data_IF_070698201361
#
_entry.id   IF_070698201361
#
_cell.length_a   1.000
_cell.length_b   1.000
_cell.length_c   1.000
_cell.angle_alpha   90.00
_cell.angle_beta   90.00
_cell.angle_gamma   90.00
#
_symmetry.space_group_name_H-M   'P 1'
#
loop_
_entity.id
_entity.type
_entity.pdbx_description
1 polymer ?
#
# COMPACT_ATOMS: atom_id res chain seq x y z
N UNK A 1 -25.12 -19.62 3.09
CA UNK A 1 -23.43 -19.90 2.51
C UNK A 1 -22.65 -18.60 2.23
N UNK A 2 -21.86 -18.12 3.00
CA UNK A 2 -21.14 -16.92 2.50
C UNK A 2 -20.15 -16.82 0.96
N UNK A 3 -20.79 -16.27 0.18
CA UNK A 3 -20.25 -16.43 -0.85
C UNK A 3 -18.77 -15.42 -1.03
N UNK A 4 -18.92 -14.66 0.16
CA UNK A 4 -17.87 -13.79 -0.14
C UNK A 4 -16.62 -14.61 0.39
N UNK A 5 -16.75 -15.59 1.34
CA UNK A 5 -15.58 -16.71 1.65
C UNK A 5 -14.70 -17.55 0.97
N UNK A 6 -15.49 -18.15 -0.22
CA UNK A 6 -15.51 -18.70 -1.30
C UNK A 6 -14.56 -17.63 -2.47
N UNK A 7 -14.69 -16.54 -2.82
CA UNK A 7 -14.10 -15.77 -3.64
C UNK A 7 -12.83 -15.54 -3.22
N UNK A 8 -12.98 -14.93 -1.89
CA UNK A 8 -11.66 -14.77 -0.83
C UNK A 8 -10.73 -15.63 -0.91
N UNK A 9 -11.17 -17.75 -0.86
CA UNK A 9 -10.33 -18.47 -0.53
C UNK A 9 -9.72 -18.51 -2.18
N UNK A 10 -10.46 -18.50 -3.10
CA UNK A 10 -9.89 -18.32 -4.47
C UNK A 10 -9.15 -17.17 -5.09
N UNK A 11 -8.58 -16.03 -4.68
CA UNK A 11 -8.35 -15.00 -4.08
C UNK A 11 -6.91 -15.43 -4.02
N UNK A 12 -7.04 -15.74 -2.31
CA UNK A 12 -5.31 -15.97 -1.45
C UNK A 12 -4.78 -17.13 -2.26
N UNK A 13 -5.37 -18.16 -2.28
CA UNK A 13 -4.62 -19.59 -2.94
C UNK A 13 -4.05 -18.90 -4.39
N UNK A 14 -4.62 -18.04 -4.92
CA UNK A 14 -4.24 -17.63 -6.58
C UNK A 14 -2.92 -16.74 -6.48
N UNK A 15 -3.09 -15.98 -5.36
CA UNK A 15 -1.86 -14.89 -4.87
C UNK A 15 -0.94 -15.74 -4.43
N UNK A 16 -0.79 -16.16 -3.17
CA UNK A 16 0.33 -17.10 -3.11
C UNK A 16 0.69 -18.57 -3.66
N UNK A 17 0.05 -18.70 -4.88
CA UNK A 17 0.56 -19.63 -5.68
C UNK A 17 0.16 -20.95 -5.26
N UNK A 18 -0.39 -21.27 -4.37
CA UNK A 18 -0.78 -22.48 -3.49
C UNK A 18 -1.38 -23.15 -4.33
N UNK A 19 -2.25 -22.90 -5.17
CA UNK A 19 -3.06 -23.71 -5.91
C UNK A 19 -2.28 -24.78 -7.38
N UNK A 20 -0.94 -24.08 -7.67
CA UNK A 20 -0.17 -24.87 -8.64
C UNK A 20 0.77 -25.46 -7.84
N UNK A 21 0.80 -25.89 -6.29
CA UNK A 21 1.71 -26.75 -5.58
C UNK A 21 0.68 -27.76 -4.92
N UNK A 22 -0.67 -27.37 -4.68
CA UNK A 22 -1.49 -28.77 -4.38
C UNK A 22 -1.98 -29.73 -5.43
N UNK A 23 -2.09 -29.36 -6.90
CA UNK A 23 -3.25 -29.57 -7.71
C UNK A 23 -1.92 -29.98 -9.04
N UNK A 24 -0.72 -29.62 -9.29
CA UNK A 24 -0.02 -30.16 -10.26
C UNK A 24 0.64 -31.14 -10.06
N UNK A 25 0.26 -32.08 -11.35
CA UNK A 25 0.37 -32.95 -11.53
C UNK A 25 1.94 -33.53 -12.03
N UNK A 26 2.45 -32.76 -12.82
CA UNK A 26 3.58 -32.42 -13.66
C UNK A 26 4.72 -32.29 -12.37
N UNK A 27 6.25 -33.28 -11.99
CA UNK A 27 6.83 -33.19 -11.64
C UNK A 27 7.75 -32.10 -11.46
N UNK A 28 7.59 -31.80 -12.59
CA UNK A 28 8.95 -30.49 -13.30
C UNK A 28 8.18 -29.03 -12.63
N UNK A 29 7.20 -28.99 -12.66
CA UNK A 29 6.26 -27.94 -12.31
C UNK A 29 6.09 -27.99 -11.08
N UNK A 30 5.66 -28.98 -10.13
CA UNK A 30 5.81 -29.04 -8.55
C UNK A 30 7.36 -28.91 -7.99
N UNK A 31 8.18 -29.23 -8.32
CA UNK A 31 9.78 -29.05 -8.66
C UNK A 31 10.13 -27.30 -8.31
N UNK A 32 9.71 -26.31 -9.60
CA UNK A 32 9.67 -25.12 -9.45
C UNK A 32 8.77 -24.74 -8.62
N UNK A 33 7.41 -24.76 -8.11
CA UNK A 33 6.84 -24.75 -7.46
C UNK A 33 7.47 -24.55 -5.82
N UNK A 34 7.85 -25.45 -5.55
CA UNK A 34 8.69 -25.94 -4.57
C UNK A 34 10.09 -24.79 -4.08
N UNK A 35 10.79 -24.55 -5.15
CA UNK A 35 12.04 -23.71 -4.70
C UNK A 35 11.50 -22.37 -4.97
N UNK A 36 10.13 -22.11 -5.57
CA UNK A 36 9.84 -20.79 -5.67
C UNK A 36 9.08 -20.45 -4.20
N UNK A 37 8.69 -21.25 -3.33
CA UNK A 37 8.22 -21.38 -2.26
C UNK A 37 9.51 -21.16 -0.85
N UNK A 38 10.06 -21.97 -0.80
CA UNK A 38 11.58 -21.95 -1.06
C UNK A 38 12.14 -20.34 -0.49
N UNK A 39 12.44 -19.87 -2.12
CA UNK A 39 12.97 -18.29 -2.38
C UNK A 39 12.11 -17.35 -1.62
N UNK A 40 10.55 -17.60 -1.85
CA UNK A 40 9.38 -16.58 -1.07
C UNK A 40 9.94 -16.72 0.63
N UNK A 41 9.73 -17.77 1.37
CA UNK A 41 10.23 -17.86 2.53
C UNK A 41 11.61 -16.79 2.85
N UNK A 42 12.55 -17.59 2.43
CA UNK A 42 14.10 -16.80 2.61
C UNK A 42 13.81 -14.93 2.58
N UNK A 43 12.93 -14.68 1.61
CA UNK A 43 13.02 -13.05 1.28
C UNK A 43 12.14 -12.58 2.67
N UNK A 44 10.89 -13.52 2.78
CA UNK A 44 10.28 -13.29 4.25
C UNK A 44 10.87 -13.11 5.45
N UNK A 45 11.61 -14.42 5.71
CA UNK A 45 12.75 -14.37 6.32
C UNK A 45 13.52 -12.72 6.64
N UNK A 46 14.02 -12.59 5.19
CA UNK A 46 15.42 -11.66 5.46
C UNK A 46 14.44 -10.08 5.62
N UNK A 47 13.48 -9.94 4.92
CA UNK A 47 12.32 -8.65 5.54
C UNK A 47 12.12 -8.24 7.16
N UNK A 48 11.42 -9.96 7.65
CA UNK A 48 11.00 -9.28 9.23
C UNK A 48 12.55 -9.23 9.62
N UNK A 49 13.83 -9.84 9.65
CA UNK A 49 14.91 -9.04 10.10
C UNK A 49 15.46 -8.33 9.82
N UNK A 50 15.60 -7.37 8.58
CA UNK A 50 15.29 -6.13 8.20
C UNK A 50 14.08 -4.94 9.38
N UNK A 51 13.42 -5.38 9.40
CA UNK A 51 12.34 -4.71 9.92
C UNK A 51 12.90 -5.00 11.60
N UNK A 52 13.31 -6.07 12.31
CA UNK A 52 13.63 -5.73 13.59
C UNK A 52 14.59 -5.49 14.04
N UNK A 53 15.49 -5.10 12.55
CA UNK A 53 16.94 -4.29 12.74
C UNK A 53 16.43 -2.71 12.78
N UNK A 54 15.57 -2.36 12.14
CA UNK A 54 14.98 -0.88 11.74
C UNK A 54 14.31 -0.40 13.18
N UNK A 55 13.37 -1.86 13.32
CA UNK A 55 12.66 -1.50 14.43
C UNK A 55 13.42 -1.06 15.82
N UNK A 56 14.86 -1.59 16.29
CA UNK A 56 15.38 -1.48 17.03
C UNK A 56 16.55 0.12 16.78
N UNK A 57 16.58 0.22 15.45
CA UNK A 57 17.29 1.50 15.67
C UNK A 57 16.69 2.78 15.95
N UNK A 58 15.66 2.72 15.69
CA UNK A 58 14.79 3.85 15.49
C UNK A 58 14.42 4.03 17.01
N UNK A 59 13.89 2.69 17.64
CA UNK A 59 13.61 2.53 19.26
C UNK A 59 14.92 2.90 19.95
N UNK A 60 15.98 3.13 19.69
CA UNK A 60 17.00 2.88 20.46
C UNK A 60 17.17 4.81 20.14
N UNK A 61 17.28 5.51 19.17
CA UNK A 61 17.20 6.90 18.62
C UNK A 61 16.20 7.69 19.75
N UNK A 62 14.77 7.06 19.92
CA UNK A 62 14.04 7.70 20.26
C UNK A 62 14.30 7.74 21.71
N UNK A 63 14.81 6.82 21.85
CA UNK A 63 15.18 6.49 23.62
C UNK A 63 16.70 7.45 24.16
N UNK A 64 17.43 7.85 23.41
CA UNK A 64 18.44 8.61 23.82
C UNK A 64 17.99 10.18 23.84
N UNK A 65 17.24 10.44 22.96
CA UNK A 65 15.69 12.02 23.14
C UNK A 65 14.47 11.97 23.85
N UNK A 66 14.93 10.29 24.55
CA UNK A 66 13.99 10.49 26.20
C UNK A 66 12.44 10.78 25.56
N UNK A 67 12.04 10.58 24.31
CA UNK A 67 10.82 10.71 23.82
C UNK A 67 10.12 9.09 23.25
N UNK A 68 10.62 8.30 23.73
CA UNK A 68 10.21 6.60 23.47
C UNK A 68 8.42 6.40 23.63
N UNK A 69 7.56 7.34 24.17
CA UNK A 69 6.15 6.91 23.95
C UNK A 69 5.84 7.37 22.60
N UNK A 70 6.49 8.19 22.05
CA UNK A 70 6.11 8.50 20.75
C UNK A 70 6.40 7.56 19.51
N UNK A 71 7.93 6.43 20.29
CA UNK A 71 8.16 5.31 18.80
C UNK A 71 6.91 4.38 18.20
N UNK A 72 5.94 4.26 19.07
CA UNK A 72 4.87 3.39 18.16
C UNK A 72 3.92 4.16 17.70
N UNK A 73 3.28 5.34 17.74
CA UNK A 73 2.61 5.84 17.31
C UNK A 73 3.63 6.16 15.77
N UNK A 74 4.74 6.62 16.01
CA UNK A 74 5.60 7.15 14.60
C UNK A 74 5.46 5.62 14.14
N UNK A 75 6.00 4.52 14.15
CA UNK A 75 5.40 3.35 13.59
C UNK A 75 4.42 3.28 13.13
N UNK A 76 3.39 2.91 13.76
CA UNK A 76 2.11 2.76 13.17
C UNK A 76 1.51 3.89 11.86
N UNK A 77 2.02 5.37 12.17
CA UNK A 77 1.80 6.69 11.56
C UNK A 77 2.63 5.65 9.81
N UNK A 78 3.99 5.55 9.42
CA UNK A 78 4.53 5.36 8.53
C UNK A 78 3.94 4.22 7.91
N UNK A 79 3.91 2.91 8.47
CA UNK A 79 2.93 1.53 8.20
C UNK A 79 1.74 2.03 7.70
N UNK A 80 0.98 2.72 8.44
CA UNK A 80 -0.20 3.63 7.82
C UNK A 80 -0.24 4.19 6.25
N UNK A 81 0.60 4.66 6.20
CA UNK A 81 1.61 5.77 5.35
C UNK A 81 2.05 4.79 3.98
N UNK A 82 2.54 3.75 4.39
CA UNK A 82 2.55 2.71 3.14
C UNK A 82 1.68 2.40 2.92
N UNK A 83 0.54 1.28 4.04
CA UNK A 83 -0.14 1.16 3.48
C UNK A 83 -1.28 1.47 2.64
N UNK A 84 -1.45 3.06 2.81
CA UNK A 84 -1.73 4.08 1.90
C UNK A 84 -1.38 3.70 0.61
N UNK A 85 -0.69 4.11 0.43
CA UNK A 85 0.65 3.36 -1.15
C UNK A 85 0.20 2.39 -1.72
N UNK A 86 0.70 1.35 -1.00
CA UNK A 86 0.96 0.20 -1.75
C UNK A 86 -0.84 -0.59 -2.12
N UNK A 87 -2.07 0.54 -1.39
CA UNK A 87 -3.25 0.20 -1.66
C UNK A 87 -3.78 1.17 -2.83
N UNK A 88 -2.95 2.18 -2.91
CA UNK A 88 -3.66 2.89 -4.17
C UNK A 88 -3.35 2.52 -5.14
N UNK A 89 -2.01 1.77 -5.38
CA UNK A 89 -1.31 1.19 -6.45
C UNK A 89 -1.97 0.10 -6.86
N UNK A 90 -2.37 -0.77 -5.94
CA UNK A 90 -3.45 -2.31 -6.11
C UNK A 90 -4.65 -2.03 -6.14
N UNK A 91 -5.70 -0.89 -5.30
CA UNK A 91 -6.77 -0.52 -5.69
C UNK A 91 -7.77 -0.95 -7.07
N UNK A 92 -6.70 0.02 -7.91
CA UNK A 92 -7.36 -0.16 -9.81
C UNK A 92 -7.22 -1.25 -10.13
N UNK A 93 -6.57 -2.58 -9.98
CA UNK A 93 -6.00 -3.51 -10.63
C UNK A 93 -6.83 -4.73 -9.93
N UNK A 94 -7.08 -4.56 -8.64
CA UNK A 94 -7.68 -5.20 -7.74
C UNK A 94 -9.66 -4.97 -7.69
N UNK A 95 -9.67 -3.89 -7.65
CA UNK A 95 -11.56 -3.22 -7.35
C UNK A 95 -11.65 -2.90 -8.77
N UNK A 96 -10.84 -2.93 -9.91
CA UNK A 96 -11.74 -1.96 -11.06
C UNK A 96 -11.10 -2.81 -12.38
N UNK A 97 -10.00 -3.62 -12.47
CA UNK A 97 -9.41 -3.83 -13.65
C UNK A 97 -8.54 -5.76 -13.72
N UNK A 98 -9.39 -6.04 -12.96
CA UNK A 98 -9.49 -7.69 -12.17
C UNK A 98 -10.24 -8.12 -13.64
N UNK A 99 -9.02 -9.54 -14.01
CA UNK A 99 -9.64 -10.03 -15.43
C UNK A 99 -10.84 -10.96 -15.37
N UNK A 100 -10.32 -11.66 -13.97
CA UNK A 100 -11.56 -12.15 -13.54
C UNK A 100 -13.01 -11.70 -13.28
N UNK A 101 -12.96 -10.07 -13.38
CA UNK A 101 -13.80 -10.18 -13.00
C UNK A 101 -15.90 -10.06 -13.70
N UNK A 102 -15.65 -10.27 -15.08
CA UNK A 102 -16.37 -10.42 -16.10
C UNK A 102 -16.99 -12.11 -15.43
N UNK A 103 -16.15 -12.77 -15.05
CA UNK A 103 -16.56 -14.39 -14.73
C UNK A 103 -17.24 -14.18 -13.21
N UNK A 104 -16.48 -13.66 -12.38
CA UNK A 104 -17.45 -13.31 -10.99
C UNK A 104 -18.73 -12.19 -11.23
N UNK A 105 -19.03 -11.41 -12.36
CA UNK A 105 -20.09 -10.70 -12.73
C UNK A 105 -21.27 -11.94 -12.86
N UNK A 106 -20.96 -12.70 -14.06
CA UNK A 106 -21.84 -14.22 -14.31
C UNK A 106 -22.00 -15.06 -13.60
N UNK A 107 -21.35 -15.08 -12.21
CA UNK A 107 -22.06 -15.66 -11.66
C UNK A 107 -23.18 -15.37 -10.11
N UNK A 108 -24.23 -15.96 -9.70
CA UNK A 108 -25.15 -15.78 -8.98
C UNK A 108 -25.23 -15.05 -7.77
N UNK A 109 -24.14 -14.29 -8.03
CA UNK A 109 -23.36 -13.82 -6.44
C UNK A 109 -24.10 -12.04 -6.57
N UNK A 110 -24.52 -11.52 -5.53
CA UNK A 110 -24.49 -10.01 -5.69
C UNK A 110 -24.09 -8.91 -5.55
N UNK A 111 -23.32 -8.38 -6.37
CA UNK A 111 -21.94 -7.59 -6.63
C UNK A 111 -21.50 -6.78 -5.44
N UNK A 112 -22.58 -6.75 -4.37
CA UNK A 112 -21.72 -6.34 -2.74
C UNK A 112 -20.68 -7.13 -2.12
N UNK A 113 -20.89 -8.66 -2.25
CA UNK A 113 -20.27 -9.91 -1.67
C UNK A 113 -19.24 -10.23 -2.85
N UNK A 114 -19.00 -9.66 -4.26
CA UNK A 114 -17.85 -9.99 -5.00
C UNK A 114 -16.88 -8.79 -4.38
N UNK A 115 -17.49 -7.35 -4.21
CA UNK A 115 -16.56 -6.26 -3.87
C UNK A 115 -16.61 -6.32 -2.36
N UNK A 116 -17.07 -7.23 -1.39
CA UNK A 116 -16.25 -7.00 -0.21
C UNK A 116 -15.03 -7.74 -0.18
N UNK A 117 -15.08 -8.80 -0.59
CA UNK A 117 -14.35 -10.14 -1.01
C UNK A 117 -12.47 -9.88 -1.90
N UNK A 118 -13.46 -8.67 -2.49
CA UNK A 118 -12.27 -7.80 -2.78
C UNK A 118 -11.57 -6.86 -1.62
N UNK A 119 -12.13 -6.08 -1.16
CA UNK A 119 -12.43 -4.76 -0.26
C UNK A 119 -11.46 -5.83 1.00
N UNK A 120 -11.84 -6.70 1.47
CA UNK A 120 -11.24 -8.21 2.44
C UNK A 120 -10.00 -8.60 2.01
N UNK A 121 -9.93 -9.04 0.43
CA UNK A 121 -8.98 -9.24 0.04
C UNK A 121 -7.28 -8.46 0.27
N UNK A 122 -8.18 -6.75 -0.34
CA UNK A 122 -6.93 -5.90 -0.03
C UNK A 122 -6.67 -5.67 1.71
N UNK A 123 -7.05 -5.73 2.69
CA UNK A 123 -7.06 -5.74 3.90
C UNK A 123 -6.49 -7.06 4.31
N UNK A 124 -6.68 -8.36 4.34
CA UNK A 124 -5.90 -9.11 4.26
C UNK A 124 -4.30 -9.04 3.74
N UNK A 125 -4.09 -8.67 2.92
CA UNK A 125 -2.70 -8.37 2.33
C UNK A 125 -1.94 -7.26 2.86
N UNK A 126 -2.84 -6.20 3.11
CA UNK A 126 -2.22 -5.39 4.08
C UNK A 126 -1.97 -5.43 5.21
N UNK A 127 -2.80 -6.19 5.91
CA UNK A 127 -2.40 -6.53 7.62
C UNK A 127 -1.50 -7.46 7.46
N UNK A 128 -1.50 -8.72 6.30
CA UNK A 128 0.36 -9.39 6.48
C UNK A 128 1.49 -8.49 6.37
N UNK A 129 1.12 -7.40 5.98
CA UNK A 129 2.39 -6.58 5.29
C UNK A 129 2.66 -6.03 6.63
N UNK A 130 1.31 -5.19 7.63
CA UNK A 130 1.98 -4.56 9.01
C UNK A 130 2.01 -5.07 9.98
N UNK A 131 1.84 -6.41 9.86
CA UNK A 131 2.52 -7.45 10.92
C UNK A 131 3.56 -7.80 10.95
N UNK A 132 4.35 -7.84 9.60
CA UNK A 132 5.99 -7.71 10.11
C UNK A 132 6.14 -6.50 10.17
N UNK A 133 5.97 -5.37 10.00
CA UNK A 133 6.45 -4.05 10.73
C UNK A 133 6.10 -4.16 12.35
N UNK A 134 4.91 -4.62 12.86
CA UNK A 134 4.63 -3.79 13.94
C UNK A 134 4.43 -4.81 14.83
N UNK A 135 4.83 -6.28 14.71
CA UNK A 135 4.74 -7.16 15.67
C UNK A 135 6.61 -7.30 16.13
N UNK A 136 7.40 -6.72 15.21
CA UNK A 136 8.60 -6.40 15.72
C UNK A 136 8.98 -5.01 16.95
N UNK A 137 7.72 -3.91 16.05
CA UNK A 137 8.01 -3.05 17.20
C UNK A 137 7.30 -3.03 18.20
N UNK A 138 6.28 -3.88 18.16
CA UNK A 138 5.57 -3.94 19.91
C UNK A 138 6.57 -4.89 20.87
N UNK A 139 7.63 -5.70 19.94
CA UNK A 139 8.28 -6.69 21.22
C UNK A 139 9.78 -6.22 21.37
N UNK A 140 10.09 -4.85 20.81
CA UNK A 140 11.10 -3.66 20.99
C UNK A 140 11.04 -2.86 22.10
N UNK A 141 9.37 -2.30 21.86
CA UNK A 141 9.24 -1.63 22.72
C UNK A 141 8.99 -2.14 24.15
N UNK A 142 8.30 -3.63 23.97
CA UNK A 142 8.02 -4.28 24.92
C UNK A 142 9.47 -4.61 25.89
N UNK A 143 10.74 -4.70 25.37
CA UNK A 143 12.12 -4.68 25.92
C UNK A 143 12.35 -3.64 26.71
N UNK A 144 12.13 -2.60 25.67
CA UNK A 144 12.75 -1.17 26.32
C UNK A 144 11.95 -0.59 27.41
N UNK A 145 10.53 -0.56 27.39
CA UNK A 145 10.06 0.02 28.21
C UNK A 145 9.00 -0.99 29.69
N UNK A 146 9.34 -2.00 29.16
CA UNK A 146 8.84 -3.21 29.98
C UNK A 146 7.58 -3.03 30.66
N UNK A 147 6.25 -2.53 29.63
CA UNK A 147 4.99 -2.05 30.19
C UNK A 147 4.34 -2.72 30.57
N UNK A 148 3.31 -2.83 31.18
CA UNK A 148 2.31 -3.60 31.71
C UNK A 148 1.44 -4.70 30.89
N UNK A 149 1.25 -5.88 31.30
CA UNK A 149 0.35 -6.96 30.61
C UNK A 149 -0.84 -6.48 29.85
N UNK A 150 -1.35 -5.60 30.08
CA UNK A 150 -2.70 -4.72 29.51
C UNK A 150 -2.30 -4.33 28.12
N UNK A 151 -0.50 -3.88 28.31
CA UNK A 151 -0.31 -3.19 27.16
C UNK A 151 -0.68 -4.31 25.57
N UNK A 152 0.34 -5.30 25.77
CA UNK A 152 0.16 -6.50 24.69
C UNK A 152 -1.31 -6.88 23.97
N UNK A 153 -2.55 -6.77 25.27
CA UNK A 153 -3.84 -6.77 25.58
C UNK A 153 -4.32 -5.82 24.08
N UNK A 154 -4.35 -4.36 24.24
CA UNK A 154 -4.68 -3.65 23.94
C UNK A 154 -3.82 -3.20 22.23
N UNK A 155 -2.57 -3.25 22.31
CA UNK A 155 -1.97 -3.68 21.37
C UNK A 155 -2.13 -4.14 20.42
N UNK A 156 -2.36 -5.62 20.18
CA UNK A 156 -2.66 -6.90 19.90
C UNK A 156 -4.30 -6.92 18.99
N UNK A 157 -5.37 -5.69 19.85
CA UNK A 157 -6.31 -5.37 19.35
C UNK A 157 -6.41 -4.34 18.43
N UNK A 158 -5.77 -3.21 18.69
CA UNK A 158 -5.58 -2.10 18.08
C UNK A 158 -4.60 -2.08 16.65
N UNK A 159 -3.62 -3.29 16.76
CA UNK A 159 -3.06 -3.82 15.24
C UNK A 159 -3.75 -4.10 14.36
N UNK A 160 -4.95 -4.75 14.38
CA UNK A 160 -5.97 -5.49 13.74
C UNK A 160 -6.90 -5.03 12.89
N UNK A 161 -6.89 -3.24 13.57
CA UNK A 161 -7.54 -1.98 12.97
C UNK A 161 -7.09 -1.07 12.20
N UNK A 162 -5.27 -1.03 12.40
CA UNK A 162 -4.50 -0.18 12.22
C UNK A 162 -5.18 -0.11 10.50
N UNK A 163 -5.00 -0.82 9.57
CA UNK A 163 -5.10 -1.62 7.78
C UNK A 163 -6.55 -0.22 7.66
N UNK A 164 -7.52 -0.18 8.51
CA UNK A 164 -9.05 -0.32 8.03
C UNK A 164 -8.85 1.00 7.27
N UNK A 165 -8.46 2.45 8.02
CA UNK A 165 -8.51 3.57 7.67
C UNK A 165 -7.52 3.44 6.02
N UNK A 166 -6.30 4.08 6.43
CA UNK A 166 -5.93 3.71 4.94
C UNK A 166 -6.05 3.11 3.94
N UNK A 167 -6.83 1.69 4.29
CA UNK A 167 -7.34 0.89 2.71
C UNK A 167 -8.48 1.73 2.10
N UNK A 168 -9.55 2.62 2.82
CA UNK A 168 -10.83 3.49 2.77
C UNK A 168 -10.16 4.44 2.18
N UNK A 169 -9.00 5.03 2.47
CA UNK A 169 -8.80 6.78 1.78
C UNK A 169 -8.04 6.42 0.59
N UNK A 170 -6.92 5.31 0.42
CA UNK A 170 -6.61 5.03 -0.72
C UNK A 170 -7.53 4.25 -1.78
N UNK A 171 -8.37 3.35 -1.43
CA UNK A 171 -9.90 2.97 -2.30
C UNK A 171 -10.09 4.15 -2.91
N UNK A 172 -10.38 5.22 -1.99
CA UNK A 172 -11.47 6.17 -2.47
C UNK A 172 -10.86 6.65 -3.22
N UNK A 173 -9.62 7.47 -2.82
CA UNK A 173 -8.75 8.41 -4.15
C UNK A 173 -8.26 7.14 -5.10
N UNK A 174 -8.10 6.14 -4.97
CA UNK A 174 -7.92 5.43 -6.35
C UNK A 174 -8.91 5.34 -6.85
N UNK A 175 -10.33 5.14 -6.69
CA UNK A 175 -11.14 5.42 -7.51
C UNK A 175 -11.84 6.86 -7.92
N UNK A 176 -11.80 7.81 -7.53
CA UNK A 176 -11.96 9.18 -7.76
C UNK A 176 -10.36 9.58 -9.30
N UNK A 177 -9.27 8.78 -8.77
CA UNK A 177 -8.37 8.90 -10.14
C UNK A 177 -8.91 8.12 -11.15
N UNK A 178 -9.37 6.89 -10.77
CA UNK A 178 -9.61 5.98 -12.10
C UNK A 178 -11.00 6.74 -12.76
N UNK A 179 -11.53 7.65 -12.37
CA UNK A 179 -12.99 7.88 -12.81
C UNK A 179 -12.69 8.85 -13.49
N UNK A 180 -11.36 9.98 -12.96
CA UNK A 180 -11.01 11.04 -13.73
C UNK A 180 -10.08 10.78 -14.78
N UNK A 181 -8.64 9.75 -15.16
CA UNK A 181 -8.00 9.15 -15.52
C UNK A 181 -8.90 8.64 -17.04
N UNK A 182 -9.97 8.25 -17.07
CA UNK A 182 -10.89 7.34 -18.01
C UNK A 182 -10.93 8.29 -18.71
N UNK A 183 -11.67 9.22 -18.40
CA UNK A 183 -12.23 10.69 -19.35
C UNK A 183 -11.19 11.47 -19.98
N UNK A 184 -9.94 10.88 -19.87
CA UNK A 184 -8.59 11.77 -20.66
C UNK A 184 -7.93 11.01 -21.61
N UNK A 185 -7.90 11.14 -22.81
CA UNK A 185 -7.10 10.54 -23.66
C UNK A 185 -5.77 10.22 -23.35
N UNK A 186 -5.01 10.36 -22.38
CA UNK A 186 -3.59 9.90 -22.35
C UNK A 186 -3.39 9.66 -20.56
N UNK A 187 -4.01 8.72 -20.25
CA UNK A 187 -4.30 7.47 -19.07
C UNK A 187 -2.75 7.63 -18.52
N UNK A 188 -2.28 6.90 -19.16
CA UNK A 188 -0.71 6.64 -18.51
C UNK A 188 0.17 7.52 -18.23
N UNK A 189 -0.07 9.05 -19.13
CA UNK A 189 0.66 10.24 -18.86
C UNK A 189 0.42 10.78 -17.35
N UNK A 190 -0.89 10.46 -17.07
CA UNK A 190 -1.18 11.39 -15.71
C UNK A 190 -1.14 10.59 -14.62
N UNK A 191 -0.86 9.22 -14.65
CA UNK A 191 -0.81 8.21 -13.89
C UNK A 191 1.03 8.66 -13.70
N UNK A 192 2.01 8.64 -15.12
CA UNK A 192 3.08 8.79 -14.36
C UNK A 192 3.60 10.11 -13.90
N UNK A 193 2.43 11.32 -13.92
CA UNK A 193 2.76 12.62 -13.48
C UNK A 193 2.25 12.27 -12.01
N UNK A 194 1.49 11.58 -11.70
CA UNK A 194 0.91 11.78 -10.04
C UNK A 194 2.26 11.10 -9.52
N UNK A 195 2.68 9.31 -9.98
CA UNK A 195 3.97 9.00 -9.24
C UNK A 195 5.07 10.17 -9.31
N UNK A 196 5.21 11.24 -10.48
CA UNK A 196 6.48 11.69 -10.43
C UNK A 196 6.23 12.83 -8.97
N UNK A 197 5.35 13.07 -9.15
CA UNK A 197 4.83 14.23 -8.05
C UNK A 197 5.17 13.61 -6.70
N UNK A 198 4.76 12.39 -6.81
CA UNK A 198 4.79 11.46 -5.46
C UNK A 198 6.27 11.39 -5.05
N UNK A 199 6.81 10.96 -6.29
CA UNK A 199 8.31 10.88 -5.46
C UNK A 199 9.03 12.14 -5.28
N UNK A 200 8.74 13.41 -5.86
CA UNK A 200 9.28 14.09 -5.61
C UNK A 200 8.99 15.08 -4.59
N UNK A 201 7.71 14.58 -3.61
CA UNK A 201 7.15 14.74 -2.83
C UNK A 201 8.03 14.60 -1.45
N UNK A 202 8.10 12.91 -1.66
CA UNK A 202 8.70 11.76 -0.60
C UNK A 202 10.37 12.32 -0.67
N UNK A 203 11.17 12.78 -1.33
CA UNK A 203 12.39 13.21 -2.11
C UNK A 203 12.60 14.54 -1.31
N UNK A 204 11.67 15.60 -1.39
CA UNK A 204 11.57 16.88 -0.74
C UNK A 204 11.43 16.42 1.10
N UNK A 205 10.73 15.48 1.30
CA UNK A 205 10.33 15.53 2.94
C UNK A 205 11.86 14.76 3.63
N UNK A 206 12.35 13.99 2.60
CA UNK A 206 13.85 13.47 3.23
C UNK A 206 15.14 14.46 3.13
N UNK A 207 15.24 15.31 2.27
CA UNK A 207 16.16 16.44 2.47
C UNK A 207 15.69 17.73 3.70
N UNK A 208 14.58 17.74 3.20
CA UNK A 208 13.93 18.70 4.35
C UNK A 208 14.40 18.33 5.92
N UNK A 209 14.85 16.64 6.67
CA UNK A 209 15.02 15.86 7.42
C UNK A 209 15.92 15.84 7.55
N UNK A 210 17.35 15.89 6.26
CA UNK A 210 18.66 16.22 6.64
C UNK A 210 18.79 17.45 6.80
N UNK A 211 18.56 18.71 6.89
CA UNK A 211 19.17 20.06 7.10
C UNK A 211 18.25 20.21 8.74
N UNK A 212 18.26 19.89 9.38
CA UNK A 212 17.81 19.82 10.93
C UNK A 212 19.20 19.70 11.81
N UNK A 213 19.66 20.41 12.51
CA UNK A 213 21.03 20.47 13.34
C UNK A 213 20.36 19.60 14.44
N UNK A 214 21.56 18.86 15.09
CA UNK A 214 21.15 17.63 16.22
C UNK A 214 20.36 18.67 18.18
N UNK A 215 20.79 20.26 17.47
CA UNK A 215 20.82 20.87 18.89
C UNK A 215 18.72 21.11 18.76
N UNK A 216 18.44 20.94 17.84
CA UNK A 216 17.01 21.28 17.72
C UNK A 216 15.87 19.48 17.72
N UNK A 217 16.74 18.96 17.79
CA UNK A 217 16.45 17.22 17.99
C UNK A 217 14.90 17.12 18.71
N UNK A 218 15.00 17.33 19.98
CA UNK A 218 14.33 17.48 21.09
C UNK A 218 12.98 18.44 20.65
N UNK A 219 12.82 19.59 20.21
CA UNK A 219 11.87 20.15 19.64
C UNK A 219 11.27 19.80 18.39
N UNK A 220 11.91 18.96 17.93
CA UNK A 220 11.32 18.27 16.76
C UNK A 220 10.72 16.75 17.03
N UNK A 221 10.76 16.31 17.94
CA UNK A 221 10.04 15.12 18.29
C UNK A 221 8.17 15.51 18.55
N UNK A 222 8.16 16.69 19.18
CA UNK A 222 6.81 17.49 19.17
C UNK A 222 6.14 17.73 18.33
N UNK A 223 7.13 18.63 17.10
CA UNK A 223 6.75 19.13 16.15
C UNK A 223 6.32 17.80 14.67
N UNK A 224 7.25 17.02 14.56
CA UNK A 224 7.04 15.73 14.30
C UNK A 224 5.36 15.51 14.66
N UNK A 225 5.56 14.83 15.89
CA UNK A 225 4.14 14.56 16.49
C UNK A 225 3.20 15.41 16.13
N UNK A 226 2.99 16.88 16.46
CA UNK A 226 1.89 17.82 16.09
C UNK A 226 1.61 17.49 14.62
N UNK A 227 2.89 17.44 13.63
CA UNK A 227 2.48 17.39 12.10
C UNK A 227 1.50 15.90 11.90
N UNK A 228 1.98 14.87 12.77
CA UNK A 228 1.54 13.72 12.22
C UNK A 228 0.49 13.74 12.87
N UNK A 229 -0.16 14.32 13.76
CA UNK A 229 -1.96 14.57 14.51
C UNK A 229 -2.46 15.04 13.84
N UNK A 230 -1.88 16.43 12.89
CA UNK A 230 -2.98 17.81 12.12
C UNK A 230 -2.97 16.78 10.64
N UNK A 231 -2.61 15.68 10.74
CA UNK A 231 -2.54 14.86 9.06
C UNK A 231 -3.13 13.63 9.64
N UNK A 232 -2.60 12.59 10.63
CA UNK A 232 -3.69 11.86 10.60
C UNK A 232 -3.80 11.61 11.93
N UNK A 233 -5.21 12.34 12.68
CA UNK A 233 -5.35 12.37 13.93
C UNK A 233 -5.76 10.89 14.71
N UNK A 234 -5.40 9.87 14.00
CA UNK A 234 -5.86 9.09 14.65
C UNK A 234 -4.50 8.23 15.27
N UNK A 235 -3.61 8.73 15.06
CA UNK A 235 -2.19 8.51 15.44
C UNK A 235 -2.13 9.15 17.34
N UNK A 236 -2.81 10.22 17.35
CA UNK A 236 -2.97 10.61 18.99
C UNK A 236 -3.87 9.88 19.48
N UNK A 237 -5.02 8.64 19.02
CA UNK A 237 -6.17 8.08 19.94
C UNK A 237 -5.38 6.57 19.71
N UNK A 238 -4.52 6.64 19.08
CA UNK A 238 -3.58 4.87 19.13
C UNK A 238 -2.50 5.36 20.04
N UNK A 239 -1.63 6.65 20.39
CA UNK A 239 -0.93 7.14 21.40
C UNK A 239 -1.47 6.85 22.59
N UNK A 240 -2.55 7.33 23.10
CA UNK A 240 -3.80 7.52 24.24
C UNK A 240 -4.31 5.98 24.78
N UNK A 241 -4.68 5.03 23.25
CA UNK A 241 -5.08 3.80 23.79
C UNK A 241 -3.55 3.09 24.18
N UNK A 242 -2.40 3.03 23.39
CA UNK A 242 -1.60 1.57 23.76
C UNK A 242 -0.60 2.46 24.58
N UNK A 243 -0.08 3.78 24.67
CA UNK A 243 1.03 4.14 25.41
C UNK A 243 0.21 4.32 26.70
N UNK A 244 -0.45 5.01 27.11
CA UNK A 244 -1.53 5.51 27.71
C UNK A 244 -2.15 4.16 29.01
N UNK A 245 -2.44 3.62 27.91
CA UNK A 245 -3.70 2.37 28.71
C UNK A 245 -4.85 2.83 28.98
N UNK A 246 -5.40 3.89 27.72
CA UNK A 246 -6.86 3.85 28.00
C UNK A 246 -7.69 3.14 27.34
N UNK A 247 -8.07 2.53 27.53
CA UNK A 247 -9.24 1.21 27.28
C UNK A 247 -9.89 2.44 26.59
N UNK A 248 -10.76 3.70 27.14
CA UNK A 248 -11.50 4.30 26.30
C UNK A 248 -11.08 5.13 24.78
N UNK A 249 -9.84 5.12 24.54
CA UNK A 249 -9.47 5.97 23.45
C UNK A 249 -9.24 3.91 22.50
N UNK A 250 -9.11 3.40 22.64
CA UNK A 250 -9.03 2.34 22.08
C UNK A 250 -10.25 1.33 21.61
N UNK A 251 -11.24 1.72 22.27
CA UNK A 251 -12.35 1.37 21.63
C UNK A 251 -12.88 2.42 21.06
N UNK A 252 -12.63 3.76 21.02
CA UNK A 252 -13.09 5.08 20.14
C UNK A 252 -12.10 4.66 18.19
N UNK A 253 -10.56 4.65 18.78
CA UNK A 253 -10.22 4.50 17.77
C UNK A 253 -10.76 2.77 16.89
N UNK A 254 -10.79 1.68 17.15
CA UNK A 254 -11.51 0.50 17.11
C UNK A 254 -12.86 0.58 16.47
N UNK A 255 -13.62 1.60 17.39
CA UNK A 255 -15.32 1.43 16.50
C UNK A 255 -15.40 3.09 15.90
N UNK A 256 -14.60 3.45 15.47
CA UNK A 256 -14.24 4.58 14.01
C UNK A 256 -13.55 3.54 12.88
N UNK A 257 -12.95 3.02 13.06
CA UNK A 257 -12.09 2.30 12.27
C UNK A 257 -13.17 1.50 11.96
N UNK A 258 -13.89 0.76 12.32
CA UNK A 258 -15.24 -0.35 11.34
C UNK A 258 -16.32 0.75 11.00
N UNK A 259 -17.16 1.62 11.52
CA UNK A 259 -17.62 2.49 11.36
C UNK A 259 -17.21 2.53 10.21
N UNK A 260 -16.56 3.18 10.15
CA UNK A 260 -15.66 3.87 8.59
C UNK A 260 -15.87 3.42 7.55
N UNK A 261 -15.02 1.61 8.14
CA UNK A 261 -14.99 0.42 6.91
C UNK A 261 -16.47 0.18 6.76
N UNK A 262 -16.92 -0.25 7.29
CA UNK A 262 -18.85 -0.72 7.13
C UNK A 262 -19.34 0.14 6.02
N UNK A 263 -19.35 1.45 6.79
CA UNK A 263 -19.86 2.47 5.46
C UNK A 263 -19.06 2.59 4.32
N UNK A 264 -18.08 2.21 4.11
CA UNK A 264 -17.51 2.14 2.77
C UNK A 264 -17.52 1.08 2.34
N UNK A 265 -17.60 0.13 2.68
CA UNK A 265 -17.68 -1.09 1.96
C UNK A 265 -19.35 -0.97 1.78
N UNK A 266 -20.47 -0.50 2.11
CA UNK A 266 -22.16 -0.38 1.97
C UNK A 266 -21.99 0.84 0.79
N UNK A 267 -21.22 1.79 0.66
CA UNK A 267 -21.50 3.14 -0.54
C UNK A 267 -20.74 2.20 -1.09
N UNK A 268 -19.23 2.28 -1.68
CA UNK A 268 -18.46 1.03 -2.78
C UNK A 268 -19.81 0.12 -3.34
N UNK A 269 -20.20 -1.18 -2.67
CA UNK A 269 -21.30 -2.15 -2.67
C UNK A 269 -22.39 -1.66 -3.83
N UNK A 270 -22.86 -0.05 -3.56
CA UNK A 270 -23.91 0.00 -4.05
C UNK A 270 -23.80 0.81 -5.05
N UNK A 271 -22.34 1.66 -5.69
CA UNK A 271 -22.09 2.65 -6.08
C UNK A 271 -21.37 1.68 -7.48
N UNK A 272 -20.85 0.60 -7.37
CA UNK A 272 -19.59 0.01 -7.93
C UNK A 272 -20.40 -0.70 -9.00
N UNK A 273 -21.29 -1.16 -9.66
CA UNK A 273 -22.00 -1.61 -10.85
C UNK A 273 -22.04 -0.11 -11.75
N UNK A 274 -22.26 0.94 -11.55
CA UNK A 274 -22.13 2.04 -12.35
C UNK A 274 -20.62 2.28 -12.58
N UNK A 275 -19.73 2.61 -11.52
CA UNK A 275 -18.05 2.19 -11.68
C UNK A 275 -17.83 1.74 -12.96
N UNK A 276 -18.10 0.34 -12.15
CA UNK A 276 -17.04 -0.59 -13.60
C UNK A 276 -18.02 -0.61 -14.98
N UNK A 277 -19.32 -0.42 -15.27
CA UNK A 277 -19.85 0.21 -16.41
C UNK A 277 -19.19 1.14 -17.10
N UNK A 278 -18.71 2.40 -16.64
CA UNK A 278 -18.15 3.28 -16.92
C UNK A 278 -16.47 2.97 -17.21
N UNK A 279 -16.42 2.60 -16.71
CA UNK A 279 -15.00 1.74 -16.41
C UNK A 279 -15.00 1.25 -17.88
N UNK A 280 -15.51 0.03 -18.42
CA UNK A 280 -15.69 -0.59 -19.57
C UNK A 280 -16.09 -0.14 -20.76
N UNK A 281 -17.32 0.63 -20.53
CA UNK A 281 -17.60 1.84 -22.04
C UNK A 281 -16.63 3.07 -22.38
N UNK A 282 -15.67 3.46 -21.13
CA UNK A 282 -14.48 4.12 -21.32
C UNK A 282 -12.98 3.51 -22.03
N UNK A 283 -13.17 2.40 -22.14
CA UNK A 283 -12.20 1.67 -22.52
C UNK A 283 -12.47 0.88 -23.80
N UNK A 284 -13.69 0.83 -24.38
CA UNK A 284 -13.94 0.53 -25.98
C UNK A 284 -13.90 1.63 -26.49
N UNK A 285 -14.15 2.67 -26.26
CA UNK A 285 -14.03 4.12 -26.62
C UNK A 285 -12.26 4.98 -27.55
N UNK A 286 -11.41 4.23 -26.93
CA UNK A 286 -10.02 3.87 -27.72
C UNK A 286 -10.21 3.30 -29.06
N UNK A 287 -11.13 4.09 -30.06
CA UNK A 287 -11.33 3.44 -31.08
C UNK A 287 -9.51 3.73 -31.86
N UNK A 288 -8.82 3.03 -32.55
CA UNK A 288 -8.00 2.88 -33.31
C UNK A 288 -8.42 3.93 -34.49
N UNK A 289 -8.48 5.47 -34.58
CA UNK A 289 -8.34 5.84 -36.03
C UNK A 289 -7.17 5.53 -36.53
N UNK A 290 -7.25 4.62 -37.47
CA UNK A 290 -6.13 4.59 -38.85
C UNK A 290 -5.49 5.76 -39.47
N UNK A 291 -4.61 5.91 -38.89
CA UNK A 291 -4.01 7.65 -39.39
C UNK A 291 -2.58 6.63 -40.53
N UNK A 292 -2.79 7.42 -41.42
CA UNK A 292 -1.64 7.25 -42.13
C UNK A 292 -0.23 6.65 -41.79
N UNK A 293 0.17 5.71 -42.19
CA UNK A 293 1.57 5.37 -41.50
C UNK A 293 2.39 6.21 -42.54
N UNK A 294 2.86 7.29 -41.90
CA UNK A 294 4.10 7.46 -42.93
C UNK A 294 5.39 6.56 -42.66
N UNK A 295 5.54 6.60 -43.66
CA UNK A 295 7.27 6.17 -44.36
C UNK A 295 8.25 6.53 -43.68
N UNK A 296 8.72 6.05 -42.54
CA UNK A 296 10.13 6.26 -42.31
C UNK A 296 11.52 5.32 -41.88
N UNK A 297 12.45 5.95 -41.57
CA UNK A 297 13.76 4.67 -42.09
C UNK A 297 13.11 3.73 -40.84
N UNK A 298 14.03 2.33 -40.81
CA UNK A 298 13.75 1.31 -40.01
C UNK A 298 14.37 2.15 -38.57
N UNK A 299 15.26 2.24 -38.46
CA UNK A 299 15.98 2.82 -37.15
C UNK A 299 14.85 3.82 -36.34
N UNK A 300 14.20 4.67 -37.10
CA UNK A 300 13.42 6.02 -36.42
C UNK A 300 12.21 5.26 -36.10
N UNK A 301 11.75 3.59 -36.92
CA UNK A 301 10.54 3.53 -36.53
C UNK A 301 10.54 2.56 -35.58
N UNK A 302 11.40 1.86 -34.91
CA UNK A 302 12.16 0.92 -34.15
C UNK A 302 12.43 1.87 -33.19
N UNK A 303 13.26 3.19 -32.87
CA UNK A 303 13.12 4.27 -32.01
C UNK A 303 11.94 4.62 -31.51
N UNK A 304 10.95 4.98 -32.41
CA UNK A 304 9.64 5.59 -31.96
C UNK A 304 8.90 4.24 -31.10
N UNK A 305 9.06 2.98 -31.90
CA UNK A 305 8.14 2.08 -31.20
C UNK A 305 8.28 1.74 -30.11
N UNK A 306 10.09 1.66 -29.20
CA UNK A 306 10.30 1.48 -27.97
C UNK A 306 9.75 3.06 -27.26
N UNK A 307 10.33 3.74 -27.39
CA UNK A 307 9.51 4.87 -26.86
C UNK A 307 8.27 5.30 -26.48
N UNK A 308 7.49 4.62 -27.50
CA UNK A 308 6.02 4.78 -27.32
C UNK A 308 5.90 3.43 -26.09
N UNK A 309 6.33 2.06 -26.43
CA UNK A 309 6.43 1.13 -25.53
C UNK A 309 6.93 1.40 -24.02
N UNK A 310 7.87 2.34 -24.23
CA UNK A 310 8.56 2.96 -22.73
C UNK A 310 7.65 3.88 -22.15
N UNK A 311 7.34 4.75 -22.58
CA UNK A 311 5.96 5.70 -22.42
C UNK A 311 4.41 4.83 -22.11
N UNK A 312 4.21 3.08 -22.94
CA UNK A 312 3.04 2.94 -22.23
C UNK A 312 3.19 2.51 -21.03
N UNK A 313 4.39 2.06 -20.46
CA UNK A 313 4.67 1.82 -18.99
C UNK A 313 4.98 2.31 -18.26
N UNK A 314 3.60 2.44 -17.16
CA UNK A 314 4.39 3.67 -15.75
C UNK A 314 5.31 3.00 -14.94
N UNK A 315 5.18 1.92 -15.29
CA UNK A 315 6.16 1.18 -14.21
C UNK A 315 7.25 1.19 -14.61
N UNK A 316 7.65 1.18 -16.33
CA UNK A 316 9.04 1.16 -16.66
C UNK A 316 9.31 2.80 -16.54
N UNK A 317 8.47 3.79 -16.58
CA UNK A 317 9.25 4.95 -16.66
C UNK A 317 9.29 5.55 -15.27
N UNK A 318 8.75 5.36 -14.20
CA UNK A 318 9.31 5.09 -12.82
C UNK A 318 10.20 4.23 -12.17
N UNK A 319 10.82 3.27 -13.16
CA UNK A 319 12.05 2.17 -12.37
C UNK A 319 13.07 3.24 -12.67
N UNK A 320 13.08 3.46 -13.74
CA UNK A 320 13.86 4.56 -14.66
C UNK A 320 13.97 5.60 -14.63
N UNK A 321 13.26 6.53 -14.21
CA UNK A 321 12.94 7.98 -13.68
C UNK A 321 13.58 8.40 -12.38
N UNK A 322 13.42 7.00 -11.53
CA UNK A 322 13.90 7.00 -9.93
C UNK A 322 15.20 6.52 -10.00
N UNK A 323 16.05 6.18 -10.73
CA UNK A 323 17.35 5.18 -10.65
C UNK A 323 17.97 7.28 -11.63
N UNK A 324 17.21 7.43 -12.79
CA UNK A 324 18.22 8.77 -12.74
C UNK A 324 18.44 9.87 -12.05
N UNK A 325 16.89 10.38 -11.37
CA UNK A 325 17.38 11.40 -9.86
C UNK A 325 18.01 10.55 -8.78
N UNK A 326 18.06 9.36 -8.83
CA UNK A 326 19.31 9.39 -7.34
C UNK A 326 20.57 9.52 -8.12
N UNK A 327 21.00 9.28 -9.11
CA UNK A 327 22.31 9.24 -9.89
C UNK A 327 22.56 10.73 -10.12
N UNK A 328 21.73 11.85 -10.63
CA UNK A 328 21.88 12.99 -10.28
C UNK A 328 22.22 13.52 -9.02
N UNK A 329 21.37 12.86 -7.81
CA UNK A 329 21.70 13.54 -6.84
C UNK A 329 22.85 13.34 -6.58
N UNK A 330 23.14 12.08 -6.26
CA UNK A 330 24.53 11.55 -6.21
C UNK A 330 25.56 12.29 -6.50
N UNK A 331 25.11 12.51 -8.10
CA UNK A 331 26.73 13.22 -8.86
C UNK A 331 26.50 14.67 -8.43
N UNK A 332 25.31 15.12 -7.47
CA UNK A 332 25.35 16.83 -7.19
C UNK A 332 26.23 17.09 -5.99
N UNK A 333 25.88 15.54 -4.90
CA UNK A 333 26.47 15.78 -3.96
C UNK A 333 28.10 15.43 -3.64
N UNK A 334 28.47 14.40 -5.03
CA UNK A 334 30.04 14.61 -4.86
C UNK A 334 30.86 15.62 -5.63
N UNK A 335 29.83 17.20 -5.72
CA UNK A 335 30.45 18.06 -7.03
C UNK A 335 30.60 19.29 -5.86
N UNK A 336 30.11 19.07 -4.72
CA UNK A 336 29.96 19.62 -3.47
C UNK A 336 31.19 19.35 -2.21
#
# INVERSE_FOLDING_TARGET
MNNIGYVLRVQLLSAFGINKLLHTTDPKEKKKAIWTGIGIGLLAIMIIGMSILYNILIAVSFKEIELVEFYLPMVMSLASFIILITTFYKAKGVLFEGKDYDMLLALPIKTSHIVGAQVLYLYLMNLLFLVVIMIPAGFVYGILVRPRGIFYLIYGMTLVFVPLIPIIIATFVGAIITMITMRLKHTNFITLMINVVFIAVVICMSFGANSISEEHMGQLGEVVMSAINKIYPLAQLYLQAVCEYSIGAALLFIGLSVLAFGLFVTFIGRKFKIIHTMLQTSARRSQYEGGQVKESSVLGALYYKELKRYFSSSLYVMNTSVGIIFCLLYTSDAAD
#
